data_IF_220040358293
#
_entry.id   IF_220040358293
#
_cell.length_a   1.000
_cell.length_b   1.000
_cell.length_c   1.000
_cell.angle_alpha   90.00
_cell.angle_beta   90.00
_cell.angle_gamma   90.00
#
_symmetry.space_group_name_H-M   'P 1'
#
loop_
_entity.id
_entity.type
_entity.pdbx_description
1 polymer ?
#
# COMPACT_ATOMS: atom_id res chain seq x y z
N UNK A 1 15.42 -18.50 18.14
CA UNK A 1 15.39 -16.94 18.41
C UNK A 1 14.65 -16.46 16.86
N UNK A 2 16.01 -16.53 16.11
CA UNK A 2 16.17 -16.12 14.74
C UNK A 2 14.55 -16.89 13.94
N UNK A 3 14.52 -18.01 14.10
CA UNK A 3 13.25 -18.81 13.37
C UNK A 3 11.93 -17.82 13.89
N UNK A 4 11.68 -17.77 15.26
CA UNK A 4 10.36 -17.00 15.60
C UNK A 4 10.58 -15.52 14.68
N UNK A 5 11.61 -14.84 14.64
CA UNK A 5 11.90 -13.60 14.39
C UNK A 5 10.99 -13.78 13.10
N UNK A 6 11.73 -14.40 11.95
CA UNK A 6 11.61 -14.77 10.71
C UNK A 6 10.22 -15.44 10.43
N UNK A 7 9.15 -16.26 11.07
CA UNK A 7 8.03 -16.14 10.95
C UNK A 7 6.98 -15.25 11.60
N UNK A 8 7.51 -14.55 12.01
CA UNK A 8 6.54 -12.74 12.77
C UNK A 8 7.00 -12.38 11.45
N UNK A 9 7.83 -12.33 10.80
CA UNK A 9 8.02 -11.67 9.76
C UNK A 9 6.90 -11.48 8.56
N UNK A 10 6.66 -12.91 8.53
CA UNK A 10 6.60 -13.76 7.56
C UNK A 10 4.85 -12.96 7.97
N UNK A 11 4.88 -12.98 8.95
CA UNK A 11 3.04 -12.71 9.27
C UNK A 11 2.42 -11.93 8.98
N UNK A 12 3.49 -10.82 9.53
CA UNK A 12 3.35 -9.57 9.29
C UNK A 12 3.50 -9.03 8.01
N UNK A 13 4.08 -9.54 7.32
CA UNK A 13 4.32 -9.47 5.51
C UNK A 13 2.74 -9.84 4.77
N UNK A 14 2.31 -11.13 5.20
CA UNK A 14 1.10 -11.98 4.82
C UNK A 14 0.18 -10.82 5.19
N UNK A 15 -0.23 -10.03 6.46
CA UNK A 15 -1.37 -9.40 6.84
C UNK A 15 -0.97 -8.25 6.06
N UNK A 16 0.01 -7.74 6.15
CA UNK A 16 0.03 -6.28 5.01
C UNK A 16 -0.63 -6.19 4.19
N UNK A 17 0.13 -7.25 2.91
CA UNK A 17 -0.47 -8.12 1.83
C UNK A 17 -2.36 -7.68 1.59
N UNK A 18 -2.40 -8.81 3.17
CA UNK A 18 -4.19 -8.65 2.69
C UNK A 18 -4.42 -7.20 2.98
N UNK A 19 -4.27 -6.36 4.10
CA UNK A 19 -4.33 -5.06 4.60
C UNK A 19 -4.71 -4.34 3.37
N UNK A 20 -3.37 -4.07 2.49
CA UNK A 20 -3.40 -3.67 1.48
C UNK A 20 -4.39 -3.58 0.47
N UNK A 21 -4.16 -5.24 0.28
CA UNK A 21 -5.70 -5.58 -1.26
C UNK A 21 -7.32 -5.04 -0.69
N UNK A 22 -7.22 -4.63 1.00
CA UNK A 22 -9.01 -4.37 1.58
C UNK A 22 -8.44 -2.95 1.43
N UNK A 23 -7.90 -2.32 1.28
CA UNK A 23 -8.07 -0.51 1.46
C UNK A 23 -7.79 -0.81 3.11
N UNK A 24 -7.31 -1.44 4.27
CA UNK A 24 -7.02 -1.01 5.12
C UNK A 24 -5.54 -0.60 5.53
N UNK A 25 -5.78 0.27 6.89
CA UNK A 25 -4.36 0.83 7.38
C UNK A 25 -2.97 0.13 7.18
N UNK A 26 -2.29 0.32 7.67
CA UNK A 26 -0.74 -0.87 7.39
C UNK A 26 0.35 -0.19 7.80
N UNK A 27 0.62 0.94 8.06
CA UNK A 27 1.11 1.83 9.08
C UNK A 27 2.01 1.56 10.16
N UNK A 28 1.30 0.96 11.22
CA UNK A 28 1.86 -0.34 12.26
C UNK A 28 2.04 -1.53 11.78
N UNK A 29 1.48 -2.13 10.95
CA UNK A 29 1.98 -3.27 10.50
C UNK A 29 3.61 -3.48 9.95
N UNK A 30 3.76 -1.96 9.32
CA UNK A 30 5.08 -1.73 8.54
C UNK A 30 6.09 -1.30 9.48
N UNK A 31 6.04 -0.97 10.29
CA UNK A 31 6.56 -0.18 11.73
C UNK A 31 7.17 -1.32 12.24
N UNK A 32 6.35 -2.35 12.36
CA UNK A 32 6.50 -3.99 13.30
C UNK A 32 7.35 -4.80 12.65
N UNK A 33 7.01 -4.80 11.02
CA UNK A 33 8.10 -5.58 10.02
C UNK A 33 9.81 -4.71 10.12
N UNK A 34 9.49 -3.13 10.38
CA UNK A 34 11.17 -2.74 10.54
C UNK A 34 11.39 -2.87 11.62
N UNK A 35 10.89 -3.01 13.12
CA UNK A 35 11.29 -3.37 14.15
C UNK A 35 12.23 -4.70 14.04
N UNK A 36 11.06 -5.47 13.21
CA UNK A 36 11.74 -7.14 13.22
C UNK A 36 13.14 -7.36 12.44
N UNK A 37 13.12 -6.65 11.74
CA UNK A 37 14.36 -6.42 10.83
C UNK A 37 15.61 -5.65 11.35
N UNK A 38 15.23 -5.12 12.29
CA UNK A 38 16.10 -4.47 13.68
C UNK A 38 17.08 -5.64 14.57
N UNK A 39 15.17 -6.21 14.71
CA UNK A 39 15.91 -7.04 15.98
C UNK A 39 16.57 -8.56 14.93
N UNK A 40 16.23 -8.85 14.30
CA UNK A 40 17.09 -9.90 13.24
C UNK A 40 18.80 -9.47 13.35
N UNK A 41 19.07 -8.24 12.95
CA UNK A 41 20.68 -7.87 13.29
C UNK A 41 21.56 -7.16 14.21
N UNK A 42 20.37 -7.07 14.83
CA UNK A 42 20.94 -6.58 16.30
C UNK A 42 21.50 -8.14 17.28
N UNK A 43 21.30 -9.31 16.89
CA UNK A 43 21.77 -10.46 17.01
C UNK A 43 23.20 -10.60 16.94
N UNK A 44 24.03 -10.39 17.97
CA UNK A 44 25.68 -10.78 17.72
C UNK A 44 26.01 -12.02 17.15
N UNK A 45 24.86 -13.23 17.79
CA UNK A 45 25.35 -14.31 17.45
C UNK A 45 24.76 -15.76 16.82
N UNK A 46 24.71 -15.11 15.54
CA UNK A 46 24.09 -15.74 14.30
C UNK A 46 24.77 -15.05 13.12
N UNK A 47 25.51 -15.79 12.08
CA UNK A 47 26.40 -15.28 10.66
C UNK A 47 25.21 -14.80 10.33
N UNK A 48 25.39 -13.71 9.26
CA UNK A 48 24.25 -13.32 7.84
C UNK A 48 24.18 -14.14 7.08
N UNK A 49 24.70 -15.14 6.90
CA UNK A 49 24.42 -16.65 5.73
C UNK A 49 23.99 -17.27 6.49
N UNK A 50 23.60 -18.01 7.44
CA UNK A 50 22.49 -18.74 8.41
C UNK A 50 21.23 -17.98 8.37
N UNK A 51 21.26 -16.60 8.02
CA UNK A 51 20.13 -15.62 8.34
C UNK A 51 19.47 -15.97 7.03
N UNK A 52 20.54 -15.83 6.17
CA UNK A 52 20.05 -15.71 4.61
C UNK A 52 19.49 -17.16 4.39
N UNK A 53 19.94 -18.06 4.89
CA UNK A 53 19.42 -19.45 4.36
C UNK A 53 18.24 -19.73 4.87
N UNK A 54 17.59 -19.44 6.08
CA UNK A 54 16.60 -19.37 6.69
C UNK A 54 15.62 -18.47 6.08
N UNK A 55 15.93 -17.34 5.61
CA UNK A 55 15.49 -16.78 4.65
C UNK A 55 14.65 -16.95 3.85
N UNK A 56 15.60 -17.77 2.99
CA UNK A 56 15.18 -18.35 1.94
C UNK A 56 14.35 -20.16 1.86
N UNK A 57 14.76 -20.09 2.81
CA UNK A 57 14.18 -21.66 2.82
C UNK A 57 12.85 -21.36 3.32
N UNK A 58 11.94 -20.26 4.27
CA UNK A 58 11.02 -19.75 4.82
C UNK A 58 10.14 -19.13 3.21
N UNK A 59 10.64 -19.27 1.82
CA UNK A 59 10.03 -18.41 1.30
C UNK A 59 9.60 -16.64 1.28
N UNK A 60 10.49 -15.89 2.56
CA UNK A 60 10.41 -14.77 2.61
C UNK A 60 10.39 -14.00 0.94
N UNK A 61 11.14 -14.25 0.52
CA UNK A 61 11.93 -13.71 -0.60
C UNK A 61 10.92 -13.37 -1.80
N UNK A 62 9.88 -14.50 -1.68
CA UNK A 62 8.40 -14.67 -3.07
C UNK A 62 7.57 -13.80 -2.40
N UNK A 63 7.33 -14.10 -0.44
CA UNK A 63 6.46 -12.77 -0.24
C UNK A 63 6.90 -11.24 0.09
N UNK A 64 7.78 -11.53 -0.03
CA UNK A 64 8.48 -9.55 -0.30
C UNK A 64 8.22 -9.06 -1.38
N UNK A 65 8.49 -10.34 -2.61
CA UNK A 65 7.98 -9.66 -4.09
C UNK A 65 6.86 -9.61 -4.23
N UNK A 66 6.28 -10.50 -3.28
CA UNK A 66 3.92 -10.27 -3.76
C UNK A 66 3.91 -9.06 -2.97
N UNK A 67 4.45 -8.66 -1.71
CA UNK A 67 4.41 -7.22 -1.25
C UNK A 67 4.56 -6.29 -2.13
N UNK A 68 5.66 -6.27 -2.59
CA UNK A 68 6.60 -4.94 -3.75
C UNK A 68 4.86 -5.39 -5.06
N UNK A 69 4.54 -5.93 -5.29
CA UNK A 69 3.63 -6.30 -6.57
C UNK A 69 2.44 -5.61 -5.68
N UNK A 70 2.17 -5.72 -4.83
CA UNK A 70 0.64 -5.32 -4.27
C UNK A 70 0.67 -4.13 -4.03
N UNK A 71 2.07 -3.41 -3.57
CA UNK A 71 2.08 -1.66 -3.12
C UNK A 71 2.33 -1.01 -4.88
N UNK A 72 2.83 -1.37 -5.76
CA UNK A 72 2.11 -1.13 -7.04
C UNK A 72 1.15 -0.64 -7.97
N UNK A 73 0.12 -2.66 -7.34
CA UNK A 73 -0.91 -2.65 -7.76
C UNK A 73 -2.17 -1.17 -7.19
N UNK A 74 -1.43 -1.16 -6.13
CA UNK A 74 -2.35 0.29 -5.08
C UNK A 74 -2.17 1.54 -5.70
N UNK A 75 -0.85 1.44 -5.43
CA UNK A 75 -0.79 3.05 -6.25
C UNK A 75 -1.26 3.22 -7.51
N UNK A 76 -0.95 2.23 -8.79
CA UNK A 76 -2.08 2.10 -9.63
C UNK A 76 -3.70 2.61 -9.39
N UNK A 77 -3.90 1.84 -8.55
CA UNK A 77 -5.94 2.16 -8.49
C UNK A 77 -6.08 3.57 -8.20
N UNK A 78 -5.23 3.49 -6.79
CA UNK A 78 -5.03 5.27 -5.88
C UNK A 78 -5.05 6.12 -7.33
N UNK A 79 -4.04 5.68 -8.34
CA UNK A 79 -4.09 7.15 -8.92
C UNK A 79 -5.30 7.19 -10.24
N UNK A 80 -5.80 5.88 -10.85
CA UNK A 80 -7.02 5.77 -11.27
C UNK A 80 -7.86 6.90 -10.55
N UNK A 81 -8.45 6.54 -9.49
CA UNK A 81 -9.27 7.05 -8.69
C UNK A 81 -9.40 8.46 -8.83
N UNK A 82 -8.18 8.75 -8.18
CA UNK A 82 -7.51 10.34 -8.29
C UNK A 82 -8.07 10.84 -10.01
N UNK A 83 -8.18 10.34 -11.10
CA UNK A 83 -8.36 10.70 -12.31
C UNK A 83 -9.70 10.51 -12.41
N UNK A 84 -10.14 9.94 -12.21
CA UNK A 84 -11.97 9.75 -11.86
C UNK A 84 -12.53 10.99 -11.12
N UNK A 85 -11.83 11.32 -9.95
CA UNK A 85 -12.17 12.50 -9.48
C UNK A 85 -12.26 13.59 -10.11
N UNK A 86 -10.94 13.82 -10.41
CA UNK A 86 -10.88 14.86 -11.43
C UNK A 86 -11.56 15.49 -12.91
N UNK A 87 -11.84 14.18 -13.25
CA UNK A 87 -12.68 14.19 -14.38
C UNK A 87 -13.90 14.23 -14.20
N UNK A 88 -14.80 13.77 -12.90
CA UNK A 88 -15.94 14.37 -12.49
C UNK A 88 -16.24 15.82 -12.02
N UNK A 89 -15.15 16.29 -11.11
CA UNK A 89 -15.16 17.78 -10.86
C UNK A 89 -15.12 18.58 -11.79
N UNK A 90 -14.23 18.21 -12.82
CA UNK A 90 -14.34 19.26 -14.53
C UNK A 90 -15.80 19.11 -14.93
N UNK A 91 -16.33 17.94 -15.26
CA UNK A 91 -17.94 17.60 -15.76
C UNK A 91 -18.60 18.65 -14.96
N UNK A 92 -18.66 18.84 -13.41
CA UNK A 92 -19.54 19.28 -12.75
C UNK A 92 -19.30 21.23 -13.10
N UNK A 93 -18.30 21.40 -13.18
CA UNK A 93 -18.32 22.84 -13.45
C UNK A 93 -18.48 23.24 -14.88
N UNK A 94 -18.22 22.52 -15.84
CA UNK A 94 -18.69 22.40 -17.26
C UNK A 94 -20.41 22.67 -17.14
N UNK A 95 -20.84 21.96 -16.72
CA UNK A 95 -22.82 21.52 -16.34
C UNK A 95 -23.12 22.78 -15.70
N UNK A 96 -22.30 23.36 -14.61
CA UNK A 96 -22.57 24.70 -13.49
C UNK A 96 -22.71 26.25 -14.38
N UNK A 97 -21.32 25.69 -15.36
CA UNK A 97 -21.10 27.21 -15.99
C UNK A 97 -22.05 27.36 -17.44
N UNK A 98 -22.51 26.62 -17.78
CA UNK A 98 -23.77 26.17 -18.80
C UNK A 98 -24.90 26.24 -18.33
N UNK A 99 -25.23 26.33 -16.77
CA UNK A 99 -26.49 26.44 -16.41
C UNK A 99 -26.87 27.68 -16.11
N UNK A 100 -25.43 28.30 -15.86
CA UNK A 100 -25.36 29.69 -15.29
C UNK A 100 -25.78 30.93 -16.57
N UNK A 101 -25.71 30.29 -17.64
CA UNK A 101 -25.18 31.16 -18.95
C UNK A 101 -26.78 30.67 -19.65
N UNK A 102 -27.41 29.84 -19.70
CA UNK A 102 -28.52 29.78 -19.94
C UNK A 102 -29.84 30.57 -19.56
N UNK A 103 -29.34 31.23 -18.27
CA UNK A 103 -30.47 32.04 -17.43
C UNK A 103 -30.82 33.60 -18.25
N UNK A 104 -29.49 33.77 -19.45
CA UNK A 104 -30.15 34.91 -19.71
C UNK A 104 -31.21 35.23 -20.32
N UNK A 105 -32.50 33.68 -20.62
CA UNK A 105 -33.64 34.39 -21.47
C UNK A 105 -34.57 34.34 -20.27
N UNK A 106 -34.33 34.18 -18.80
CA UNK A 106 -35.20 33.94 -17.60
C UNK A 106 -35.13 35.53 -17.00
N UNK A 107 -34.11 35.86 -17.23
CA UNK A 107 -34.26 37.27 -16.48
C UNK A 107 -35.98 38.50 -17.31
N UNK A 108 -36.78 38.73 -16.84
CA UNK A 108 -37.68 39.29 -17.27
C UNK A 108 -36.83 41.01 -16.66
N UNK A 109 -37.12 41.57 -17.90
CA UNK A 109 -36.60 42.86 -17.74
C UNK A 109 -37.86 43.83 -17.25
#
# INVERSE_FOLDING_TARGET
>A
MVDMILNDYKKITENIIINLQNDLPIDELMNIREELTHKLFDQQCISKNEIKELYISKGLLEIDHKLKISIEEQKLKVKEEIRNLHNIKNANNAYEKNRRINSFFSTKI
#
